data_IF_086372312794
#
_entry.id   IF_086372312794
#
_cell.length_a   1.000
_cell.length_b   1.000
_cell.length_c   1.000
_cell.angle_alpha   90.00
_cell.angle_beta   90.00
_cell.angle_gamma   90.00
#
_symmetry.space_group_name_H-M   'P 1'
#
loop_
_entity.id
_entity.type
_entity.pdbx_description
1 polymer ?
#
# COMPACT_ATOMS: atom_id res chain seq x y z
N UNK A 1 0.79 20.69 2.43
CA UNK A 1 1.75 20.26 3.78
C UNK A 1 0.88 19.49 4.64
N UNK A 2 1.07 18.30 4.97
CA UNK A 2 -0.13 17.70 6.73
C UNK A 2 0.56 18.89 8.11
N UNK A 3 -0.44 18.50 8.75
CA UNK A 3 -0.28 19.67 10.05
C UNK A 3 -1.24 18.74 11.02
N UNK A 4 -0.70 18.93 11.99
CA UNK A 4 -1.08 18.33 13.27
C UNK A 4 -1.58 19.66 14.56
N UNK A 5 -2.68 19.68 15.10
CA UNK A 5 -2.68 20.28 16.46
C UNK A 5 -2.28 19.74 17.00
N UNK A 6 -1.36 20.17 18.03
CA UNK A 6 -0.77 19.32 19.66
C UNK A 6 -1.73 19.70 20.63
N UNK A 7 -2.44 20.90 20.67
CA UNK A 7 -3.42 21.29 21.92
C UNK A 7 -3.86 19.96 22.47
N UNK A 8 -3.17 20.35 23.99
CA UNK A 8 -4.18 18.69 24.32
C UNK A 8 -3.56 17.53 24.56
N UNK A 9 -2.33 17.52 23.58
CA UNK A 9 -2.07 15.74 23.50
C UNK A 9 0.03 16.28 23.61
N UNK A 10 0.54 14.89 23.61
CA UNK A 10 1.97 14.66 24.27
C UNK A 10 2.66 14.58 22.64
N UNK A 11 4.13 15.36 22.81
CA UNK A 11 4.57 15.64 21.32
C UNK A 11 4.99 14.02 20.57
N UNK A 12 5.06 13.19 21.40
CA UNK A 12 5.12 12.06 20.09
C UNK A 12 4.17 11.26 19.73
N UNK A 13 2.63 11.54 20.97
CA UNK A 13 1.24 11.05 20.17
C UNK A 13 0.97 11.98 18.97
N UNK A 14 1.36 13.23 18.50
CA UNK A 14 1.22 14.26 17.61
C UNK A 14 2.24 13.74 16.67
N UNK A 15 3.37 13.42 16.56
CA UNK A 15 4.54 12.77 15.63
C UNK A 15 4.33 11.64 15.01
N UNK A 16 3.10 11.21 16.03
CA UNK A 16 2.69 9.84 15.30
C UNK A 16 1.69 9.80 14.49
N UNK A 17 0.77 10.67 14.57
CA UNK A 17 -0.49 11.52 14.09
C UNK A 17 0.14 12.07 12.53
N UNK A 18 1.02 12.78 13.05
CA UNK A 18 1.68 13.77 11.54
C UNK A 18 2.59 12.67 10.44
N UNK A 19 3.33 11.51 11.51
CA UNK A 19 3.79 10.76 10.32
C UNK A 19 2.55 9.94 9.61
N UNK A 20 1.42 9.58 10.28
CA UNK A 20 0.24 9.05 9.63
C UNK A 20 -0.59 9.42 8.09
N UNK A 21 -0.36 11.42 8.47
CA UNK A 21 -0.97 12.02 7.84
C UNK A 21 0.13 12.10 6.59
N UNK A 22 1.14 12.12 6.71
CA UNK A 22 2.01 12.28 5.59
C UNK A 22 2.26 11.06 4.66
N UNK A 23 2.21 9.72 5.46
CA UNK A 23 2.20 8.51 4.47
C UNK A 23 0.52 8.44 3.90
N UNK A 24 -0.08 8.89 4.41
CA UNK A 24 -1.52 9.10 3.80
C UNK A 24 -1.38 10.29 2.71
N UNK A 25 -0.96 11.31 2.82
CA UNK A 25 -0.26 12.41 1.66
C UNK A 25 0.25 11.56 0.74
N UNK A 26 1.18 10.05 0.82
CA UNK A 26 1.73 9.92 -0.73
C UNK A 26 3.22 10.86 -0.81
N UNK A 27 3.52 11.87 0.10
CA UNK A 27 4.10 12.73 -0.82
C UNK A 27 5.55 12.43 -0.96
N UNK A 28 6.47 11.43 -0.14
CA UNK A 28 7.43 11.13 -0.38
C UNK A 28 7.02 10.07 -1.50
N UNK A 29 6.60 9.22 -1.82
CA UNK A 29 6.40 8.56 -3.15
C UNK A 29 6.06 9.02 -4.12
N UNK A 30 5.01 10.07 -4.26
CA UNK A 30 4.84 11.37 -5.24
C UNK A 30 6.27 12.23 -5.35
N UNK A 31 7.26 12.46 -5.04
CA UNK A 31 8.64 13.13 -5.09
C UNK A 31 9.21 11.69 -6.10
N UNK A 32 9.53 10.78 -5.10
CA UNK A 32 10.24 9.69 -6.47
C UNK A 32 9.89 9.50 -7.09
N UNK A 33 8.21 9.34 -7.17
CA UNK A 33 7.39 9.22 -8.82
C UNK A 33 8.04 10.34 -9.70
N UNK A 34 8.45 11.80 -9.59
CA UNK A 34 8.36 12.62 -10.05
C UNK A 34 9.83 12.99 -10.27
N UNK A 35 10.75 12.46 -9.96
CA UNK A 35 12.58 12.51 -9.74
C UNK A 35 12.49 12.24 -11.13
N UNK A 36 12.30 11.80 -12.15
CA UNK A 36 12.57 11.42 -13.53
C UNK A 36 11.11 11.64 -14.33
N UNK A 37 11.29 12.20 -15.40
CA UNK A 37 9.90 12.56 -16.81
C UNK A 37 9.91 10.64 -17.13
N UNK A 38 8.83 10.40 -17.03
CA UNK A 38 8.21 9.42 -17.37
C UNK A 38 6.58 9.59 -18.32
N UNK A 39 6.83 9.08 -19.75
CA UNK A 39 6.37 8.83 -20.45
C UNK A 39 4.82 8.26 -19.78
N UNK A 40 3.77 9.64 -20.69
CA UNK A 40 2.19 8.90 -19.85
C UNK A 40 2.22 7.43 -20.61
N UNK A 41 2.06 7.07 -21.35
CA UNK A 41 1.96 5.89 -21.76
C UNK A 41 3.01 4.70 -21.20
N UNK A 42 4.06 4.93 -20.87
CA UNK A 42 4.75 4.33 -20.03
C UNK A 42 4.30 4.02 -18.57
N UNK A 43 3.86 5.23 -18.17
CA UNK A 43 3.01 4.63 -16.65
C UNK A 43 1.97 4.36 -16.20
N UNK A 44 0.97 4.46 -17.95
CA UNK A 44 -0.11 3.87 -17.50
C UNK A 44 -0.22 2.25 -17.97
N UNK A 45 0.72 1.77 -18.67
CA UNK A 45 1.81 0.48 -18.78
C UNK A 45 1.74 -0.34 -17.93
N UNK A 46 2.80 0.23 -17.24
CA UNK A 46 3.52 -0.02 -15.96
C UNK A 46 2.66 -0.19 -14.69
N UNK A 47 1.46 0.49 -14.32
CA UNK A 47 0.39 0.97 -13.39
C UNK A 47 -0.40 -0.44 -13.79
N UNK A 48 -1.04 -0.63 -15.34
CA UNK A 48 -1.53 -1.65 -15.67
C UNK A 48 -1.32 -3.30 -15.15
N UNK A 49 0.00 -3.45 -15.34
CA UNK A 49 0.85 -4.61 -15.25
C UNK A 49 1.56 -4.82 -14.02
N UNK A 50 1.28 -4.31 -13.33
CA UNK A 50 1.14 -4.10 -11.93
C UNK A 50 0.13 -4.89 -10.97
N UNK A 51 -1.12 -4.04 -12.16
CA UNK A 51 -2.18 -4.48 -10.95
C UNK A 51 -2.86 -6.03 -11.86
N UNK A 52 -2.58 -6.29 -12.86
CA UNK A 52 -2.82 -7.66 -13.21
C UNK A 52 -1.91 -8.60 -12.36
N UNK A 53 -0.52 -8.65 -12.46
CA UNK A 53 0.50 -8.98 -11.17
C UNK A 53 -0.35 -9.04 -9.76
N UNK A 54 -0.73 -8.38 -9.15
CA UNK A 54 -1.11 -8.19 -8.18
C UNK A 54 -2.89 -9.24 -8.08
N UNK A 55 -3.32 -9.00 -8.78
CA UNK A 55 -4.34 -10.21 -9.17
C UNK A 55 -4.04 -11.53 -9.12
N UNK A 56 -3.05 -11.66 -9.60
CA UNK A 56 -2.75 -13.12 -9.95
C UNK A 56 -2.43 -13.36 -8.36
N UNK A 57 -1.37 -13.16 -7.84
CA UNK A 57 -0.54 -12.97 -6.58
C UNK A 57 -1.70 -13.55 -5.88
N UNK A 58 -3.42 -12.44 -5.86
CA UNK A 58 -3.44 -12.42 -5.04
C UNK A 58 -4.51 -14.10 -5.14
N UNK A 59 -5.33 -14.52 -6.22
CA UNK A 59 -5.90 -15.41 -6.54
C UNK A 59 -5.28 -16.55 -6.33
N UNK A 60 -3.84 -16.75 -6.65
CA UNK A 60 -2.70 -18.12 -6.22
C UNK A 60 -3.03 -18.13 -5.04
N UNK A 61 -3.02 -16.91 -3.81
CA UNK A 61 -2.50 -17.31 -2.26
C UNK A 61 -4.10 -17.66 -1.65
N UNK A 62 -5.36 -17.28 -2.65
CA UNK A 62 -6.75 -17.27 -2.10
C UNK A 62 -6.74 -18.97 -1.86
N UNK A 63 -6.49 -19.67 -3.50
CA UNK A 63 -6.53 -20.94 -3.59
C UNK A 63 -5.54 -21.70 -2.62
N UNK A 64 -4.09 -21.41 -2.40
CA UNK A 64 -3.06 -21.94 -1.39
C UNK A 64 -4.31 -22.07 -0.07
N UNK A 65 -4.85 -20.52 0.62
CA UNK A 65 -5.74 -20.82 1.66
C UNK A 65 -6.81 -21.94 1.67
N UNK A 66 -7.52 -21.63 0.37
CA UNK A 66 -8.81 -23.11 0.27
C UNK A 66 -8.51 -24.43 0.28
N UNK A 67 -7.00 -24.51 -0.41
CA UNK A 67 -6.29 -25.87 -0.08
C UNK A 67 -5.91 -26.31 1.13
N UNK A 68 -5.13 -25.61 1.71
CA UNK A 68 -4.98 -25.71 3.30
C UNK A 68 -6.30 -25.96 3.87
N UNK A 69 -7.34 -24.87 3.60
CA UNK A 69 -8.87 -25.18 5.24
C UNK A 69 -9.30 -26.70 4.37
N UNK A 70 -8.98 -27.30 3.28
CA UNK A 70 -9.65 -28.07 2.84
C UNK A 70 -8.96 -29.67 3.59
N UNK A 71 -7.47 -30.17 3.68
CA UNK A 71 -7.07 -31.04 3.76
C UNK A 71 -6.84 -30.93 5.65
N UNK A 72 -6.49 -29.56 6.06
CA UNK A 72 -7.00 -29.24 7.60
C UNK A 72 -8.60 -30.02 8.41
N UNK A 73 -9.39 -29.78 7.55
CA UNK A 73 -10.78 -30.29 7.61
C UNK A 73 -10.92 -31.76 7.39
N UNK A 74 -10.43 -32.81 6.44
CA UNK A 74 -10.01 -33.78 6.40
C UNK A 74 -9.34 -34.91 7.23
N UNK A 75 -8.68 -34.00 8.49
CA UNK A 75 -7.66 -34.54 9.36
C UNK A 75 -8.35 -34.63 10.51
N UNK A 76 -9.90 -34.19 10.90
CA UNK A 76 -10.62 -33.98 12.14
C UNK A 76 -11.50 -34.86 11.48
#
# INVERSE_FOLDING_TARGET
MPSVNLKGMSFEKGLRIFRKKCMRAEIKERCRELQHYEKPNAKRNAANNYRKRSRELDKRKALELETRKRLSARHR
#
